data_IF_384875767494
#
_entry.id   IF_384875767494
#
_cell.length_a   1.000
_cell.length_b   1.000
_cell.length_c   1.000
_cell.angle_alpha   90.00
_cell.angle_beta   90.00
_cell.angle_gamma   90.00
#
_symmetry.space_group_name_H-M   'P 1'
#
loop_
_entity.id
_entity.type
_entity.pdbx_description
1 polymer ?
#
# COMPACT_ATOMS: atom_id res chain seq x y z
N UNK A 1 4.76 31.25 -22.49
CA UNK A 1 3.50 30.71 -23.57
C UNK A 1 3.36 29.29 -22.31
N UNK A 2 2.20 29.78 -21.04
CA UNK A 2 2.37 28.92 -19.87
C UNK A 2 0.45 28.65 -20.20
N UNK A 3 0.45 28.04 -21.05
CA UNK A 3 -0.85 27.40 -21.33
C UNK A 3 -0.68 25.97 -20.20
N UNK A 4 -1.21 26.07 -19.38
CA UNK A 4 -1.40 24.30 -18.59
C UNK A 4 -2.41 23.53 -19.65
N UNK A 5 -2.33 22.50 -19.54
CA UNK A 5 -2.95 21.86 -20.50
C UNK A 5 -4.80 22.24 -20.41
N UNK A 6 -5.62 21.81 -20.99
CA UNK A 6 -6.98 22.24 -20.06
C UNK A 6 -7.57 21.40 -19.23
N UNK A 7 -6.94 20.13 -19.31
CA UNK A 7 -7.13 18.62 -18.15
C UNK A 7 -6.66 19.44 -17.00
N UNK A 8 -5.72 20.08 -16.77
CA UNK A 8 -4.98 20.61 -15.65
C UNK A 8 -5.14 21.51 -14.87
N UNK A 9 -5.54 23.13 -15.96
CA UNK A 9 -6.72 23.71 -15.03
C UNK A 9 -8.48 23.04 -14.66
N UNK A 10 -8.72 22.46 -15.51
CA UNK A 10 -10.33 21.51 -15.05
C UNK A 10 -10.19 20.73 -13.54
N UNK A 11 -8.89 20.23 -13.53
CA UNK A 11 -8.51 19.56 -12.59
C UNK A 11 -8.28 20.53 -11.00
N UNK A 12 -7.71 21.90 -11.33
CA UNK A 12 -7.48 22.69 -10.23
C UNK A 12 -8.85 23.34 -9.90
N UNK A 13 -9.32 23.87 -11.21
CA UNK A 13 -10.83 24.35 -10.90
C UNK A 13 -11.95 23.49 -9.86
N UNK A 14 -12.04 22.26 -10.62
CA UNK A 14 -12.80 21.35 -9.20
C UNK A 14 -12.25 21.08 -8.18
N UNK A 15 -10.79 20.81 -8.11
CA UNK A 15 -10.19 20.95 -6.52
C UNK A 15 -10.48 21.69 -5.69
N UNK A 16 -10.12 23.30 -6.42
CA UNK A 16 -10.76 24.70 -5.34
C UNK A 16 -12.49 24.89 -5.11
N UNK A 17 -13.42 23.81 -6.53
CA UNK A 17 -14.86 24.23 -5.97
C UNK A 17 -15.13 23.01 -4.76
N UNK A 18 -14.50 21.89 -4.62
CA UNK A 18 -14.88 20.94 -3.71
C UNK A 18 -14.26 21.08 -2.39
N UNK A 19 -13.35 21.86 -1.92
CA UNK A 19 -12.84 22.84 -0.99
C UNK A 19 -13.34 23.94 -0.38
N UNK A 20 -13.80 24.56 -1.56
CA UNK A 20 -15.75 25.59 -1.17
C UNK A 20 -16.57 25.00 -0.79
N UNK A 21 -16.97 23.98 -0.82
CA UNK A 21 -17.89 23.29 -0.57
C UNK A 21 -17.97 22.52 0.65
N UNK A 22 -16.73 21.94 1.08
CA UNK A 22 -16.21 21.53 2.20
C UNK A 22 -15.69 22.44 3.24
N UNK A 23 -15.59 23.68 2.95
CA UNK A 23 -15.43 24.61 4.10
C UNK A 23 -16.37 25.61 4.24
N UNK A 24 -17.82 25.32 3.45
CA UNK A 24 -18.87 26.12 4.16
C UNK A 24 -19.64 25.27 4.83
N UNK A 25 -19.85 26.63 5.81
CA UNK A 25 -20.52 26.10 7.33
C UNK A 25 -22.06 25.31 6.88
N UNK A 26 -22.71 25.58 5.89
CA UNK A 26 -24.10 25.14 5.53
C UNK A 26 -23.78 23.75 4.16
N UNK A 27 -22.69 23.43 4.60
CA UNK A 27 -22.57 22.28 3.51
C UNK A 27 -23.39 20.92 4.02
N UNK A 28 -24.07 20.74 2.84
CA UNK A 28 -24.24 18.99 3.14
C UNK A 28 -24.02 18.05 3.49
N UNK A 29 -23.01 17.59 3.09
CA UNK A 29 -22.39 16.80 3.39
C UNK A 29 -21.32 16.35 4.52
N UNK A 30 -22.10 16.72 5.81
CA UNK A 30 -21.32 16.68 6.92
C UNK A 30 -20.39 15.85 7.67
N UNK A 31 -20.63 14.80 6.64
CA UNK A 31 -19.55 13.07 7.10
C UNK A 31 -18.51 13.90 6.28
N UNK A 32 -18.18 14.23 4.88
CA UNK A 32 -17.48 14.53 3.62
C UNK A 32 -16.61 15.83 4.72
N UNK A 33 -16.98 16.77 5.15
CA UNK A 33 -16.36 17.83 5.82
C UNK A 33 -16.16 17.49 7.24
N UNK A 34 -16.84 16.30 7.83
CA UNK A 34 -16.37 15.98 9.10
C UNK A 34 -14.95 15.20 8.97
N UNK A 35 -14.84 14.89 7.91
CA UNK A 35 -13.55 14.10 7.15
C UNK A 35 -12.56 14.54 6.88
N UNK A 36 -12.97 15.78 6.14
CA UNK A 36 -12.22 16.72 5.77
C UNK A 36 -11.42 17.39 6.65
N UNK A 37 -12.14 18.44 7.85
CA UNK A 37 -11.53 18.89 9.19
C UNK A 37 -10.84 18.13 9.91
N UNK A 38 -11.17 16.83 9.84
CA UNK A 38 -10.02 15.64 10.79
C UNK A 38 -8.58 15.33 10.02
N UNK A 39 -8.61 16.13 8.95
CA UNK A 39 -7.20 15.80 7.82
C UNK A 39 -6.72 17.17 7.81
N UNK A 40 -7.32 18.09 8.00
CA UNK A 40 -6.52 19.44 8.19
C UNK A 40 -6.48 19.81 9.52
N UNK A 41 -6.81 19.35 10.27
CA UNK A 41 -6.00 19.59 11.57
C UNK A 41 -4.58 18.85 12.26
N UNK A 42 -3.76 19.81 11.97
CA UNK A 42 -2.57 19.42 11.71
C UNK A 42 -1.92 19.56 13.05
N UNK A 43 -2.29 20.20 13.97
CA UNK A 43 -2.35 20.22 15.56
C UNK A 43 -2.69 19.08 16.51
N UNK A 44 -3.83 18.60 15.81
CA UNK A 44 -4.36 17.38 16.94
C UNK A 44 -3.46 15.80 15.83
N UNK A 45 -3.24 16.00 14.78
CA UNK A 45 -2.18 14.92 14.32
C UNK A 45 -1.20 14.95 14.32
N UNK A 46 -0.09 16.13 14.37
CA UNK A 46 0.90 16.04 15.42
C UNK A 46 0.49 15.73 16.84
N UNK A 47 0.25 16.56 17.06
CA UNK A 47 -0.48 16.11 18.81
C UNK A 47 -0.39 14.20 18.94
N UNK A 48 -1.04 13.98 18.07
CA UNK A 48 -1.33 12.19 18.14
C UNK A 48 -0.33 11.54 18.03
N UNK A 49 1.10 12.14 17.13
CA UNK A 49 2.40 11.05 16.64
C UNK A 49 1.57 10.32 15.80
N UNK A 50 2.79 9.30 16.32
CA UNK A 50 2.49 7.38 15.60
C UNK A 50 1.57 6.76 16.86
N UNK A 51 0.46 7.52 17.50
CA UNK A 51 0.06 6.44 18.67
C UNK A 51 -1.41 5.99 17.81
N UNK A 52 -1.55 6.43 16.93
CA UNK A 52 -2.88 5.64 15.91
C UNK A 52 -2.55 4.58 15.60
N UNK A 53 -1.06 4.17 15.04
CA UNK A 53 -0.95 3.49 14.37
C UNK A 53 0.23 2.01 14.83
N UNK A 54 0.47 2.94 16.80
CA UNK A 54 0.77 1.65 17.32
C UNK A 54 0.04 0.39 17.58
N UNK A 55 -0.93 0.58 17.88
CA UNK A 55 -0.96 -1.16 17.71
C UNK A 55 -1.10 -1.88 16.95
N UNK A 56 -1.24 -1.58 15.43
CA UNK A 56 -0.62 -2.35 14.28
C UNK A 56 0.90 -2.45 13.97
N UNK A 57 1.90 -1.45 14.54
CA UNK A 57 3.31 -2.07 14.70
C UNK A 57 3.48 -2.72 16.04
N UNK A 58 2.50 -2.82 17.18
CA UNK A 58 3.04 -3.81 18.18
C UNK A 58 2.70 -5.02 18.09
N UNK A 59 1.73 -5.41 16.80
CA UNK A 59 0.83 -6.39 16.45
C UNK A 59 1.84 -7.11 15.69
N UNK A 60 2.61 -6.46 15.24
CA UNK A 60 3.73 -6.85 13.59
C UNK A 60 4.95 -7.05 14.82
N UNK A 61 5.23 -6.50 15.72
CA UNK A 61 6.83 -6.68 16.73
C UNK A 61 6.36 -8.05 17.39
N UNK A 62 5.06 -8.52 18.34
CA UNK A 62 5.12 -9.65 18.75
C UNK A 62 4.58 -10.12 18.22
N UNK A 63 4.45 -10.46 16.51
CA UNK A 63 5.04 -11.88 15.63
C UNK A 63 5.67 -12.23 15.99
N UNK A 64 5.75 -13.94 17.03
CA UNK A 64 6.47 -14.24 17.53
C UNK A 64 7.41 -15.87 16.04
N UNK A 65 6.79 -16.03 15.33
CA UNK A 65 6.96 -16.70 13.69
C UNK A 65 6.56 -16.01 12.52
N UNK A 66 6.96 -17.13 11.28
CA UNK A 66 5.82 -16.49 10.12
C UNK A 66 4.62 -17.25 10.22
N UNK A 67 4.02 -18.12 10.62
CA UNK A 67 2.91 -17.89 10.77
C UNK A 67 1.77 -16.56 11.71
N UNK A 68 2.22 -16.54 12.37
CA UNK A 68 1.86 -15.07 13.25
C UNK A 68 1.82 -14.23 12.88
N UNK A 69 3.18 -13.85 12.14
CA UNK A 69 3.22 -12.36 11.33
C UNK A 69 2.46 -12.64 9.63
N UNK A 70 1.82 -13.86 9.28
CA UNK A 70 0.98 -13.70 8.53
C UNK A 70 -0.27 -13.74 8.64
N UNK A 71 -0.69 -14.05 9.32
CA UNK A 71 -2.23 -13.55 10.01
C UNK A 71 -2.47 -11.98 10.59
N UNK A 72 -1.04 -11.91 11.30
CA UNK A 72 -1.28 -10.20 11.88
C UNK A 72 -1.36 -9.67 10.36
N UNK A 73 -0.67 -9.88 9.40
CA UNK A 73 -0.87 -9.06 8.17
C UNK A 73 -1.77 -9.13 7.68
N UNK A 74 -2.84 -10.22 7.56
CA UNK A 74 -3.83 -10.71 7.02
C UNK A 74 -5.15 -10.18 7.93
N UNK A 75 -5.17 -9.82 9.37
CA UNK A 75 -5.99 -9.19 10.16
C UNK A 75 -5.47 -7.74 9.78
N UNK A 76 -4.62 -7.10 9.43
CA UNK A 76 -4.52 -5.64 9.12
C UNK A 76 -5.23 -5.12 7.85
N UNK A 77 -5.03 -5.80 7.42
CA UNK A 77 -5.82 -5.86 5.44
C UNK A 77 -6.76 -4.87 5.53
N UNK A 78 -8.15 -5.44 6.07
CA UNK A 78 -9.29 -4.60 6.28
C UNK A 78 -9.42 -3.42 7.16
N UNK A 79 -8.45 -2.59 7.60
CA UNK A 79 -8.26 -1.54 8.20
C UNK A 79 -6.90 -0.94 7.65
N UNK A 80 -6.71 -1.41 6.26
CA UNK A 80 -5.73 -0.92 5.24
C UNK A 80 -4.17 -0.57 5.96
N UNK A 81 -4.12 -1.03 7.02
CA UNK A 81 -2.73 -0.57 7.79
C UNK A 81 -1.60 -1.79 7.86
N UNK A 82 -1.68 -3.11 7.20
CA UNK A 82 -1.20 -4.30 6.77
C UNK A 82 0.18 -3.82 5.90
N UNK A 83 0.67 -4.55 5.50
CA UNK A 83 1.68 -4.83 3.84
C UNK A 83 1.02 -5.21 2.97
N UNK A 84 1.00 -5.23 1.80
CA UNK A 84 0.47 -5.46 0.57
C UNK A 84 1.64 -6.23 0.22
N UNK A 85 1.35 -7.59 0.74
CA UNK A 85 2.09 -8.91 -0.08
C UNK A 85 1.89 -9.40 -1.30
N UNK A 86 0.71 -9.03 -1.70
CA UNK A 86 0.37 -8.68 -2.99
C UNK A 86 -1.37 -8.29 -3.27
N UNK A 87 -1.57 -7.52 -4.60
CA UNK A 87 -2.76 -6.75 -4.19
C UNK A 87 -4.00 -8.18 -4.45
N UNK A 88 -5.40 -7.57 -3.53
CA UNK A 88 -6.38 -8.28 -4.01
C UNK A 88 -7.69 -7.91 -4.70
N UNK A 89 -8.37 -7.88 -4.95
CA UNK A 89 -9.73 -7.20 -5.31
C UNK A 89 -10.66 -8.53 -5.90
N UNK A 90 -11.85 -8.17 -6.30
CA UNK A 90 -12.87 -8.98 -6.81
C UNK A 90 -13.35 -8.43 -7.72
N UNK A 91 -13.44 -9.05 -9.07
CA UNK A 91 -14.11 -8.33 -10.29
C UNK A 91 -14.40 -9.68 -10.91
N UNK A 92 -15.26 -9.15 -12.06
CA UNK A 92 -15.58 -10.49 -13.08
C UNK A 92 -14.49 -11.49 -14.03
N UNK A 93 -14.64 -12.72 -13.54
CA UNK A 93 -13.85 -13.52 -14.41
C UNK A 93 -13.71 -13.24 -15.87
N UNK A 94 -12.53 -12.77 -16.81
CA UNK A 94 -13.14 -12.23 -18.18
C UNK A 94 -12.95 -12.94 -18.91
N UNK A 95 -13.26 -14.68 -18.94
CA UNK A 95 -13.56 -15.37 -19.62
C UNK A 95 -15.13 -16.04 -19.35
N UNK A 96 -15.28 -15.93 -18.14
CA UNK A 96 -16.80 -16.12 -17.70
C UNK A 96 -17.96 -15.09 -16.81
N UNK A 97 -17.76 -13.64 -17.80
CA UNK A 97 -18.30 -11.72 -17.04
C UNK A 97 -19.06 -12.33 -15.88
N UNK A 98 -20.58 -13.44 -15.93
CA UNK A 98 -21.56 -14.40 -15.29
C UNK A 98 -20.84 -14.14 -13.68
N UNK A 99 -19.54 -14.50 -13.60
CA UNK A 99 -18.80 -15.06 -12.32
C UNK A 99 -17.95 -13.74 -11.96
N UNK A 100 -18.08 -13.64 -10.53
CA UNK A 100 -16.86 -13.08 -9.61
C UNK A 100 -15.82 -13.82 -9.39
N UNK A 101 -14.29 -13.44 -9.21
CA UNK A 101 -13.62 -14.22 -9.03
C UNK A 101 -12.41 -13.18 -8.11
N UNK A 102 -12.05 -13.67 -7.14
CA UNK A 102 -10.69 -13.20 -6.52
C UNK A 102 -9.52 -12.91 -7.07
N UNK A 103 -9.30 -11.74 -7.49
CA UNK A 103 -7.69 -11.18 -7.95
C UNK A 103 -6.95 -11.42 -7.34
N UNK A 104 -5.34 -11.57 -7.92
CA UNK A 104 -4.25 -11.89 -6.62
C UNK A 104 -3.38 -11.12 -7.87
N UNK A 105 -2.48 -9.80 -7.67
CA UNK A 105 -2.03 -9.28 -8.58
C UNK A 105 -0.08 -9.11 -7.77
N UNK A 106 0.63 -8.53 -8.39
CA UNK A 106 1.55 -8.36 -7.81
C UNK A 106 1.84 -6.97 -6.84
N UNK A 107 2.73 -7.28 -5.92
CA UNK A 107 3.08 -6.09 -5.17
C UNK A 107 3.78 -6.44 -3.91
N UNK A 108 3.38 -5.69 -3.11
CA UNK A 108 4.68 -5.52 -2.20
C UNK A 108 5.94 -4.50 -2.18
N UNK A 109 6.07 -3.76 -3.31
CA UNK A 109 6.65 -3.06 -2.97
C UNK A 109 6.56 -1.38 -3.07
N UNK A 110 7.03 0.14 -2.56
CA UNK A 110 6.57 0.98 -2.64
C UNK A 110 7.09 2.03 -3.55
N UNK A 111 7.84 1.60 -4.31
CA UNK A 111 8.29 2.35 -5.69
C UNK A 111 7.34 1.89 -6.43
N UNK A 112 7.05 2.94 -7.55
CA UNK A 112 6.20 2.59 -8.50
C UNK A 112 5.45 1.30 -9.72
N UNK A 113 6.94 0.84 -9.75
CA UNK A 113 7.33 -0.40 -10.33
C UNK A 113 8.85 -1.04 -10.10
N UNK A 114 8.93 -2.03 -10.77
CA UNK A 114 10.12 -3.23 -11.00
C UNK A 114 11.43 -2.32 -11.33
N UNK A 115 11.03 -1.50 -12.69
CA UNK A 115 12.51 -0.76 -12.91
C UNK A 115 13.13 0.30 -11.79
N UNK A 116 12.08 0.96 -10.91
CA UNK A 116 12.80 1.53 -10.22
C UNK A 116 14.02 0.96 -9.43
N UNK A 117 14.03 -0.18 -9.28
CA UNK A 117 14.79 -0.81 -8.01
C UNK A 117 15.68 -1.50 -9.05
N UNK A 118 16.45 -1.52 -9.72
CA UNK A 118 17.08 -1.75 -11.21
C UNK A 118 18.04 -1.17 -11.41
N UNK A 119 17.41 -0.33 -12.22
CA UNK A 119 17.63 1.03 -13.49
C UNK A 119 18.31 1.96 -12.52
N UNK A 120 19.58 2.52 -13.33
CA UNK A 120 20.57 3.05 -12.64
C UNK A 120 20.37 4.76 -12.85
N UNK A 121 19.04 5.13 -13.44
CA UNK A 121 18.89 6.32 -13.62
C UNK A 121 17.84 7.05 -12.40
N UNK A 122 17.05 5.57 -11.89
CA UNK A 122 16.42 5.89 -11.09
C UNK A 122 17.21 5.66 -9.44
N UNK A 123 18.86 5.83 -8.95
CA UNK A 123 19.10 5.66 -8.17
C UNK A 123 18.86 7.08 -7.10
N UNK A 124 18.84 8.07 -7.75
CA UNK A 124 18.52 9.28 -6.60
C UNK A 124 17.23 8.95 -5.81
N UNK A 125 16.13 8.66 -6.98
CA UNK A 125 15.20 8.35 -5.97
C UNK A 125 14.72 7.01 -4.86
N UNK A 126 15.64 5.94 -5.06
CA UNK A 126 15.98 4.72 -4.50
C UNK A 126 16.55 5.88 -3.20
N UNK A 127 17.37 6.20 -3.04
CA UNK A 127 18.13 7.32 -2.16
C UNK A 127 17.43 8.37 -0.97
N UNK A 128 16.40 8.80 -1.78
CA UNK A 128 15.59 9.81 -1.51
C UNK A 128 14.11 9.08 -0.94
N UNK A 129 14.11 7.59 -1.23
CA UNK A 129 13.02 6.55 -0.60
C UNK A 129 13.27 6.06 0.37
N UNK A 130 14.56 5.64 0.53
CA UNK A 130 15.85 5.52 1.54
C UNK A 130 15.19 6.39 3.20
N UNK A 131 15.77 7.40 2.82
CA UNK A 131 16.07 8.77 3.83
C UNK A 131 14.51 9.05 3.96
N UNK A 132 13.31 9.12 3.18
CA UNK A 132 11.97 8.75 3.46
C UNK A 132 11.50 7.42 4.86
N UNK A 133 11.70 6.41 4.44
CA UNK A 133 11.63 5.29 5.45
C UNK A 133 12.51 5.29 6.30
N UNK A 134 13.69 5.78 6.61
CA UNK A 134 14.41 6.06 7.69
C UNK A 134 13.63 7.05 8.87
N UNK A 135 13.25 8.18 8.24
CA UNK A 135 12.69 9.19 8.89
C UNK A 135 11.24 9.01 9.33
N UNK A 136 10.25 7.77 8.85
CA UNK A 136 8.99 7.36 9.14
C UNK A 136 9.51 6.20 10.38
N UNK A 137 10.71 5.61 10.37
CA UNK A 137 11.18 4.23 11.03
C UNK A 137 11.37 5.43 12.65
N UNK A 138 11.85 6.30 12.25
CA UNK A 138 12.24 7.18 13.51
C UNK A 138 11.20 7.93 13.89
N UNK A 139 10.02 8.50 13.39
CA UNK A 139 8.87 9.06 14.23
C UNK A 139 8.07 7.47 14.65
N UNK A 140 8.03 6.10 14.03
CA UNK A 140 7.68 5.53 15.04
C UNK A 140 8.44 4.52 15.88
N UNK A 141 9.72 5.02 15.95
CA UNK A 141 10.36 5.04 17.64
C UNK A 141 10.94 3.44 17.70
N UNK A 142 11.28 2.93 16.37
CA UNK A 142 12.93 2.10 16.35
C UNK A 142 13.74 2.50 15.99
N UNK A 143 14.18 3.96 16.85
CA UNK A 143 15.61 4.05 16.93
C UNK A 143 16.17 5.34 16.66
N UNK A 144 17.43 5.63 16.82
CA UNK A 144 18.12 6.61 16.24
C UNK A 144 18.49 6.93 14.83
N UNK A 145 19.09 7.64 14.42
CA UNK A 145 19.01 7.82 13.06
C UNK A 145 20.28 6.74 12.59
N UNK A 146 21.17 6.52 13.26
CA UNK A 146 21.72 5.47 12.23
C UNK A 146 20.96 3.75 12.19
N UNK A 147 20.48 4.00 13.43
CA UNK A 147 19.67 2.33 13.45
C UNK A 147 18.74 2.35 11.98
N UNK A 148 17.80 3.21 12.06
CA UNK A 148 16.98 3.55 11.50
C UNK A 148 17.60 3.46 9.75
N UNK A 149 18.40 4.41 9.41
CA UNK A 149 19.03 4.25 8.08
C UNK A 149 19.14 2.60 8.00
N UNK A 150 20.13 1.94 8.80
CA UNK A 150 20.09 0.52 8.36
C UNK A 150 19.40 -0.45 8.45
N UNK A 151 18.39 0.10 9.17
CA UNK A 151 16.95 -0.81 8.81
C UNK A 151 16.38 -0.27 7.49
N UNK A 152 15.71 1.40 6.97
CA UNK A 152 15.98 1.86 5.75
C UNK A 152 16.42 1.16 4.33
N UNK A 153 17.79 0.69 4.71
CA UNK A 153 19.03 0.26 3.60
C UNK A 153 18.52 -1.42 3.82
N UNK A 154 17.93 -2.26 4.80
CA UNK A 154 17.17 -3.90 4.66
C UNK A 154 16.14 -3.44 3.89
N UNK A 155 15.38 -2.56 4.47
CA UNK A 155 14.46 -2.52 4.17
C UNK A 155 14.18 -2.56 2.22
N UNK A 156 14.68 -1.48 1.64
CA UNK A 156 14.97 -1.52 0.24
C UNK A 156 15.88 -2.78 -0.32
N UNK A 157 16.47 -3.47 0.38
CA UNK A 157 16.98 -4.60 0.15
C UNK A 157 15.57 -6.01 -0.42
N UNK A 158 14.76 -5.78 0.87
CA UNK A 158 13.75 -6.60 0.55
C UNK A 158 12.93 -6.40 -0.37
N UNK A 159 12.16 -5.30 -0.85
CA UNK A 159 11.52 -4.77 -1.73
C UNK A 159 12.53 -4.93 -2.96
N UNK A 160 13.50 -4.83 -2.96
CA UNK A 160 14.37 -5.22 -4.77
C UNK A 160 14.45 -6.33 -5.11
N UNK A 161 14.23 -7.47 -3.99
CA UNK A 161 14.29 -8.78 -4.16
C UNK A 161 12.70 -9.13 -4.35
N UNK A 162 11.93 -8.33 -4.00
CA UNK A 162 9.94 -8.32 -4.89
C UNK A 162 10.71 -7.86 -5.73
N UNK A 163 10.62 -7.20 -6.36
CA UNK A 163 10.80 -6.44 -7.58
C UNK A 163 11.71 -7.20 -8.44
N UNK A 164 12.49 -7.68 -8.13
CA UNK A 164 13.04 -8.70 -9.25
C UNK A 164 12.12 -10.20 -9.78
N UNK A 165 10.96 -10.27 -9.09
CA UNK A 165 10.07 -11.28 -9.34
C UNK A 165 9.01 -10.54 -9.89
N UNK A 166 8.94 -9.71 -9.93
CA UNK A 166 7.67 -8.59 -10.92
C UNK A 166 7.74 -8.79 -12.30
N UNK A 167 7.06 -8.71 -12.96
CA UNK A 167 6.60 -8.57 -14.60
C UNK A 167 6.47 -7.15 -14.46
N UNK A 168 7.29 -7.01 -15.99
CA UNK A 168 7.32 -5.36 -16.16
C UNK A 168 5.85 -4.93 -16.58
N UNK A 169 5.85 -2.99 -16.39
CA UNK A 169 4.78 -3.04 -17.02
C UNK A 169 4.16 -2.83 -18.27
N UNK A 170 5.29 -3.92 -19.19
CA UNK A 170 3.94 -4.09 -20.47
C UNK A 170 3.46 -5.75 -20.42
N UNK A 171 4.47 -6.39 -19.89
CA UNK A 171 4.13 -7.62 -19.65
C UNK A 171 2.54 -7.93 -18.61
N UNK A 172 2.50 -6.98 -17.69
CA UNK A 172 1.16 -6.84 -16.92
C UNK A 172 -0.15 -7.05 -17.48
N UNK A 173 0.17 -5.94 -18.66
CA UNK A 173 -0.95 -5.27 -19.74
C UNK A 173 -1.41 -6.40 -20.84
N UNK A 174 -0.82 -8.06 -20.62
CA UNK A 174 -0.77 -9.09 -21.60
C UNK A 174 -2.18 -9.59 -20.94
N UNK A 175 -3.38 -9.75 -21.07
CA UNK A 175 -4.80 -10.10 -20.55
C UNK A 175 -4.45 -11.33 -21.00
N UNK A 176 -4.11 -12.22 -21.74
CA UNK A 176 -3.86 -13.61 -21.96
C UNK A 176 -2.71 -14.69 -20.52
N UNK A 177 -1.93 -13.66 -20.81
CA UNK A 177 -0.80 -14.52 -19.86
C UNK A 177 -0.95 -14.10 -18.28
N UNK A 178 -1.69 -12.99 -17.94
CA UNK A 178 -2.27 -13.06 -16.77
C UNK A 178 -3.40 -13.75 -16.16
N UNK A 179 -3.78 -14.14 -16.99
CA UNK A 179 -5.06 -14.68 -17.03
C UNK A 179 -4.76 -16.62 -16.90
N UNK A 180 -4.10 -16.50 -14.79
CA UNK A 180 -4.34 -17.70 -14.53
C UNK A 180 -4.93 -18.75 -13.67
N UNK A 181 -6.30 -18.96 -14.05
CA UNK A 181 -7.09 -19.19 -12.90
C UNK A 181 -6.33 -20.75 -12.31
N UNK A 182 -6.78 -20.80 -11.00
CA UNK A 182 -6.76 -21.45 -10.21
C UNK A 182 -7.54 -21.67 -8.42
N UNK A 183 -7.78 -22.59 -8.18
CA UNK A 183 -8.60 -22.70 -6.99
C UNK A 183 -7.61 -22.80 -5.75
N UNK A 184 -8.19 -22.52 -4.58
CA UNK A 184 -7.85 -22.03 -3.39
C UNK A 184 -6.92 -23.07 -2.71
N UNK A 185 -7.08 -24.64 -3.39
CA UNK A 185 -6.35 -25.64 -2.24
C UNK A 185 -5.45 -25.43 -3.14
N UNK A 186 -5.16 -25.73 -4.56
CA UNK A 186 -4.11 -25.78 -5.21
C UNK A 186 -2.98 -24.31 -4.83
N UNK A 187 -3.50 -23.29 -4.89
CA UNK A 187 -2.91 -21.99 -4.25
C UNK A 187 -2.49 -21.98 -2.80
N UNK A 188 -3.14 -22.77 -1.83
CA UNK A 188 -2.73 -22.99 -0.74
C UNK A 188 -1.25 -23.79 -0.82
N UNK A 189 -1.31 -24.76 -1.46
CA UNK A 189 -0.04 -25.74 -1.39
C UNK A 189 0.66 -25.37 -1.70
N UNK A 190 0.87 -24.04 -3.33
CA UNK A 190 2.16 -23.44 -3.41
C UNK A 190 2.71 -22.50 -3.19
N UNK A 191 1.75 -21.80 -2.47
CA UNK A 191 1.83 -20.65 -1.14
C UNK A 191 2.33 -21.36 0.10
N UNK A 192 2.31 -22.64 0.36
CA UNK A 192 2.49 -22.96 1.65
C UNK A 192 3.93 -22.36 2.45
N UNK A 193 4.77 -21.88 2.09
CA UNK A 193 6.07 -21.24 3.06
C UNK A 193 4.98 -19.66 3.10
N UNK A 194 3.92 -19.07 2.62
CA UNK A 194 3.55 -17.87 3.20
C UNK A 194 2.43 -18.18 4.05
N UNK A 195 1.37 -19.80 4.00
CA UNK A 195 0.72 -20.21 4.74
C UNK A 195 -1.10 -18.84 4.21
N UNK A 196 -0.76 -18.92 2.87
CA UNK A 196 -1.96 -17.93 2.48
C UNK A 196 -3.73 -18.29 3.32
N UNK A 197 -4.35 -19.47 3.66
CA UNK A 197 -5.43 -20.24 4.28
C UNK A 197 -5.26 -19.31 5.83
N UNK A 198 -3.83 -19.03 6.27
CA UNK A 198 -4.11 -18.61 7.50
C UNK A 198 -4.00 -17.00 7.91
N UNK A 199 -3.59 -16.33 6.35
CA UNK A 199 -4.02 -14.80 5.80
C UNK A 199 -5.30 -14.57 5.60
N UNK A 200 -5.97 -15.33 4.74
CA UNK A 200 -7.22 -15.33 4.62
C UNK A 200 -8.38 -15.42 5.36
N UNK A 201 -7.98 -16.42 6.69
CA UNK A 201 -8.93 -16.56 7.85
C UNK A 201 -9.05 -15.42 8.37
N UNK A 202 -7.68 -15.18 8.66
CA UNK A 202 -7.36 -14.01 9.93
C UNK A 202 -8.02 -12.84 8.45
N UNK A 203 -7.77 -12.66 7.51
CA UNK A 203 -8.78 -11.36 7.01
C UNK A 203 -10.20 -11.23 6.88
N UNK A 204 -10.62 -12.27 7.17
CA UNK A 204 -11.96 -12.31 6.93
C UNK A 204 -12.76 -12.00 8.54
N UNK A 205 -11.90 -12.11 9.53
CA UNK A 205 -12.21 -11.48 11.31
C UNK A 205 -12.48 -12.30 11.86
#
# INVERSE_FOLDING_TARGET
HDALPIFDKLAEDAESQIRDILEDEDCPAAKSQALYRSFMDTDAIEAAGATPIRPALDAIDHAADKAALTRTIGALKPIDMGPDVFDIAVFGDPKNPDTNVVHLEQSGIGLPDEAYYREDHYAPIREAYVDMVAKQLRLAGYGDEETTRAQADRFLDVETRIAANHWDNVATRDSQKTYNPTDFVTLSDELAHFNIAAWADAWQG
#
